data_IF_191493445738
#
_entry.id   IF_191493445738
#
_cell.length_a   1.000
_cell.length_b   1.000
_cell.length_c   1.000
_cell.angle_alpha   90.00
_cell.angle_beta   90.00
_cell.angle_gamma   90.00
#
_symmetry.space_group_name_H-M   'P 1'
#
loop_
_entity.id
_entity.type
_entity.pdbx_description
1 polymer ?
#
# COMPACT_ATOMS: atom_id res chain seq x y z
N UNK A 1 7.94 1.42 -31.53
CA UNK A 1 7.34 1.02 -30.91
C UNK A 1 7.20 0.19 -30.88
N UNK A 2 7.65 0.88 -31.31
CA UNK A 2 7.18 0.38 -30.39
C UNK A 2 7.58 -0.32 -30.75
N UNK A 3 7.57 0.11 -30.51
CA UNK A 3 7.07 -0.37 -29.56
C UNK A 3 7.52 -0.93 -29.72
N UNK A 4 7.66 -0.81 -29.74
CA UNK A 4 7.63 -1.03 -29.47
C UNK A 4 7.92 -1.80 -28.84
N UNK A 5 7.96 -1.68 -29.49
CA UNK A 5 7.65 -2.27 -28.34
C UNK A 5 7.76 -2.39 -28.40
N UNK A 6 7.98 -1.47 -28.26
CA UNK A 6 7.63 -1.90 -27.41
C UNK A 6 8.25 -2.14 -27.15
N UNK A 7 8.03 -1.58 -27.15
CA UNK A 7 8.39 -2.44 -26.47
C UNK A 7 8.67 -2.58 -26.15
N UNK A 8 8.84 -2.21 -26.35
CA UNK A 8 8.63 -2.70 -25.83
C UNK A 8 8.78 -2.87 -25.34
N UNK A 9 9.20 -2.36 -26.00
CA UNK A 9 8.81 -2.38 -25.03
C UNK A 9 9.18 -2.65 -24.59
N UNK A 10 9.38 -2.27 -24.67
CA UNK A 10 9.64 -2.31 -23.83
C UNK A 10 10.06 -2.65 -23.67
N UNK A 11 10.60 -1.83 -24.32
CA UNK A 11 11.39 -1.74 -23.50
C UNK A 11 11.62 -1.12 -23.26
N UNK A 12 12.33 -1.25 -23.51
CA UNK A 12 12.51 -0.93 -22.86
C UNK A 12 13.31 -1.23 -22.82
N UNK A 13 13.42 -0.22 -23.13
CA UNK A 13 14.03 -0.17 -22.23
C UNK A 13 14.16 0.20 -22.08
N UNK A 14 14.11 0.90 -22.58
CA UNK A 14 14.36 0.70 -22.37
C UNK A 14 14.99 1.07 -21.62
N UNK A 15 15.06 1.52 -21.58
CA UNK A 15 15.34 1.37 -21.34
C UNK A 15 15.28 2.28 -20.55
N UNK A 16 15.98 2.31 -20.90
CA UNK A 16 15.62 2.45 -19.82
C UNK A 16 15.82 3.06 -19.19
N UNK A 17 15.93 3.27 -18.65
CA UNK A 17 15.35 3.64 -17.77
C UNK A 17 14.96 3.74 -17.51
N UNK A 18 15.35 3.88 -17.53
CA UNK A 18 14.97 4.59 -16.56
C UNK A 18 14.60 5.11 -16.08
N UNK A 19 14.98 5.52 -15.84
CA UNK A 19 14.45 5.72 -15.32
C UNK A 19 15.10 5.81 -14.18
N UNK A 20 14.80 5.62 -14.20
CA UNK A 20 14.92 6.28 -13.26
C UNK A 20 15.03 6.65 -12.46
N UNK A 21 15.30 7.22 -12.11
CA UNK A 21 14.49 7.26 -11.17
C UNK A 21 14.24 7.30 -11.05
N UNK A 22 13.82 7.61 -10.60
CA UNK A 22 13.13 8.47 -10.00
C UNK A 22 12.61 8.35 -9.38
N UNK A 23 12.81 8.59 -9.05
CA UNK A 23 11.56 8.91 -8.92
C UNK A 23 10.84 7.97 -7.88
N UNK A 24 10.29 8.72 -7.43
CA UNK A 24 9.71 8.92 -6.13
C UNK A 24 8.71 6.85 -6.61
N UNK A 25 9.25 5.97 -6.58
CA UNK A 25 8.58 4.92 -7.27
C UNK A 25 8.19 4.15 -6.03
N UNK A 26 6.87 3.64 -5.29
CA UNK A 26 6.81 3.30 -4.59
C UNK A 26 7.42 1.32 -4.69
N UNK A 27 7.89 1.37 -3.47
CA UNK A 27 8.44 0.20 -3.47
C UNK A 27 7.71 -1.32 -2.95
N UNK A 28 7.17 -1.95 -4.13
CA UNK A 28 5.96 -3.02 -4.23
C UNK A 28 6.17 -4.22 -3.31
N UNK A 29 7.56 -4.41 -3.14
CA UNK A 29 8.23 -5.61 -1.89
C UNK A 29 7.71 -5.47 -0.70
N UNK A 30 7.71 -4.55 -0.04
CA UNK A 30 6.79 -4.31 1.39
C UNK A 30 6.37 -3.28 1.66
N UNK A 31 5.28 -3.15 0.38
CA UNK A 31 3.99 -2.55 1.13
C UNK A 31 2.86 -3.11 1.49
N UNK A 32 1.88 -2.71 2.55
CA UNK A 32 0.63 -3.23 2.11
C UNK A 32 -0.24 -2.95 1.92
N UNK A 33 -1.03 -3.75 1.08
CA UNK A 33 -1.90 -2.81 0.24
C UNK A 33 -3.58 -3.59 0.25
N UNK A 34 -4.21 -2.92 -0.34
CA UNK A 34 -5.75 -3.40 -0.12
C UNK A 34 -6.16 -4.26 -1.07
N UNK A 35 -6.50 -5.35 -0.15
CA UNK A 35 -7.06 -6.20 -1.06
C UNK A 35 -8.60 -6.54 -1.44
N UNK A 36 -8.95 -4.66 -1.23
CA UNK A 36 -10.46 -5.06 -1.93
C UNK A 36 -10.82 -3.46 -2.32
N UNK A 37 -11.73 -3.01 -2.89
CA UNK A 37 -12.09 -1.30 -3.08
C UNK A 37 -12.90 -1.10 -1.84
N UNK A 38 -12.65 -0.08 -1.09
CA UNK A 38 -13.58 0.56 0.09
C UNK A 38 -12.84 1.77 0.34
N UNK A 39 -12.99 1.83 1.63
CA UNK A 39 -12.62 2.85 2.66
C UNK A 39 -12.25 2.69 3.93
N UNK A 40 -10.91 3.38 3.67
CA UNK A 40 -9.91 2.93 4.48
C UNK A 40 -10.13 3.80 6.12
N UNK A 41 -9.74 2.95 7.19
CA UNK A 41 -9.88 3.26 8.53
C UNK A 41 -8.36 2.84 9.11
N UNK A 42 -7.95 4.17 9.83
CA UNK A 42 -6.96 2.99 10.65
C UNK A 42 -7.46 3.40 12.45
N UNK A 43 -8.31 2.96 12.23
CA UNK A 43 -9.07 3.29 13.65
C UNK A 43 -10.07 1.74 13.84
N UNK A 44 -10.24 1.22 14.56
CA UNK A 44 -12.17 0.61 14.81
C UNK A 44 -12.93 1.07 15.47
N UNK A 45 -13.15 2.53 15.83
CA UNK A 45 -13.53 3.12 15.97
C UNK A 45 -12.92 4.98 15.64
N UNK A 46 -14.22 5.75 15.84
CA UNK A 46 -13.43 7.25 15.72
C UNK A 46 -13.05 7.47 17.37
N UNK A 47 -13.35 7.03 18.51
CA UNK A 47 -13.26 6.92 19.73
C UNK A 47 -11.76 6.20 20.22
N UNK A 48 -11.31 5.51 19.81
CA UNK A 48 -9.95 4.37 19.15
C UNK A 48 -9.25 4.73 19.02
N UNK A 49 -7.50 4.50 19.53
CA UNK A 49 -6.54 4.78 18.67
C UNK A 49 -6.38 3.99 17.35
N UNK A 50 -5.54 4.39 16.97
CA UNK A 50 -5.54 3.79 15.61
C UNK A 50 -4.58 2.53 15.78
N UNK A 51 -4.34 1.70 15.15
CA UNK A 51 -3.97 0.54 14.90
C UNK A 51 -2.55 0.47 15.02
N UNK A 52 -1.85 1.28 14.27
CA UNK A 52 -0.54 1.67 14.33
C UNK A 52 -0.21 2.87 13.65
N UNK A 53 0.75 3.31 13.93
CA UNK A 53 1.44 4.46 13.78
C UNK A 53 2.65 4.38 13.23
N UNK A 54 3.33 5.45 12.50
CA UNK A 54 4.61 5.72 11.92
C UNK A 54 5.22 5.36 12.90
N UNK A 55 6.35 4.31 12.96
CA UNK A 55 7.57 4.07 13.36
C UNK A 55 7.09 2.56 14.73
N UNK A 56 6.01 2.74 14.49
CA UNK A 56 5.73 1.46 15.48
C UNK A 56 6.29 0.33 14.61
N UNK A 57 5.86 -0.65 15.55
CA UNK A 57 6.69 -2.47 14.94
C UNK A 57 5.47 -3.24 14.74
N UNK A 58 5.47 -3.74 13.63
CA UNK A 58 4.19 -5.37 13.10
C UNK A 58 5.02 -6.37 13.06
N UNK A 59 3.88 -6.94 13.28
CA UNK A 59 3.86 -8.55 12.82
C UNK A 59 3.21 -9.12 12.10
N UNK A 60 3.96 -10.01 11.27
CA UNK A 60 2.93 -10.99 10.27
C UNK A 60 1.49 -11.33 11.03
N UNK A 61 0.56 -11.16 10.05
CA UNK A 61 -1.05 -11.58 10.91
C UNK A 61 -1.57 -10.32 11.91
N UNK A 62 -0.70 -9.45 12.25
CA UNK A 62 -1.17 -8.21 12.89
C UNK A 62 -2.21 -7.73 12.03
N UNK A 63 -3.25 -6.86 12.64
CA UNK A 63 -4.06 -6.07 11.46
C UNK A 63 -3.66 -4.68 12.42
N UNK A 64 -3.72 -3.97 11.08
CA UNK A 64 -2.99 -2.95 11.10
C UNK A 64 -3.62 -2.10 10.56
N UNK A 65 -4.84 -1.78 9.66
CA UNK A 65 -6.17 -1.15 9.33
C UNK A 65 -7.33 -1.74 9.50
N UNK A 66 -8.61 -0.60 8.55
CA UNK A 66 -9.50 -1.73 8.35
C UNK A 66 -9.85 -1.08 6.86
N UNK A 67 -10.55 -1.75 6.13
CA UNK A 67 -11.22 -1.52 4.52
C UNK A 67 -12.83 -1.91 5.13
N UNK A 68 -13.31 -0.93 4.84
CA UNK A 68 -15.14 -0.80 5.19
C UNK A 68 -15.73 -0.84 3.73
N UNK A 69 -15.97 -2.05 3.21
CA UNK A 69 -16.48 -2.06 1.61
C UNK A 69 -18.00 -3.30 1.87
N UNK A 70 -18.77 -2.71 1.11
CA UNK A 70 -20.14 -3.42 1.27
C UNK A 70 -20.74 -3.20 2.29
N UNK A 71 -20.63 -2.35 3.07
CA UNK A 71 -21.19 -2.34 4.19
C UNK A 71 -20.44 -3.55 5.59
N UNK A 72 -19.61 -3.90 5.10
CA UNK A 72 -18.87 -4.87 6.26
C UNK A 72 -16.81 -4.42 6.52
N UNK A 73 -16.89 -4.56 7.74
CA UNK A 73 -15.53 -3.88 8.00
C UNK A 73 -14.43 -5.14 7.73
N UNK A 74 -13.63 -4.53 6.83
CA UNK A 74 -12.60 -5.98 6.81
C UNK A 74 -11.00 -5.69 7.56
N UNK A 75 -10.67 -6.60 7.64
CA UNK A 75 -9.51 -6.23 9.09
C UNK A 75 -8.45 -6.63 8.20
N UNK A 76 -7.91 -5.67 8.17
CA UNK A 76 -6.31 -5.74 7.21
C UNK A 76 -5.54 -6.45 7.94
N UNK A 77 -4.86 -7.58 7.46
CA UNK A 77 -3.29 -7.84 8.31
C UNK A 77 -1.75 -8.15 7.59
N UNK A 78 -1.26 -7.49 8.57
CA UNK A 78 0.57 -7.09 7.92
C UNK A 78 1.05 -8.52 7.52
N UNK A 79 1.26 -8.73 5.89
CA UNK A 79 1.80 -9.80 5.51
C UNK A 79 3.82 -9.87 5.91
N UNK A 80 3.99 -8.61 6.09
CA UNK A 80 5.28 -8.33 6.60
C UNK A 80 6.01 -7.74 7.94
N UNK A 81 6.99 -8.27 8.29
CA UNK A 81 7.29 -8.13 9.81
C UNK A 81 8.10 -6.71 9.59
N UNK A 82 8.24 -6.00 10.40
CA UNK A 82 9.32 -4.74 10.61
C UNK A 82 8.64 -3.52 10.76
N UNK A 83 9.18 -2.46 10.53
CA UNK A 83 8.33 -0.92 10.95
C UNK A 83 7.74 -0.45 10.31
N UNK A 84 6.61 0.01 10.91
CA UNK A 84 5.66 1.48 9.95
C UNK A 84 6.90 2.29 9.14
N UNK A 85 7.27 2.32 8.16
CA UNK A 85 7.78 3.38 7.74
C UNK A 85 7.02 4.49 7.22
N UNK A 86 6.29 4.06 6.45
CA UNK A 86 4.93 5.29 5.81
C UNK A 86 3.67 4.38 5.76
N UNK A 87 2.73 5.78 5.79
CA UNK A 87 1.38 5.53 6.07
C UNK A 87 0.97 6.35 5.02
N UNK A 88 0.36 5.96 3.58
CA UNK A 88 -0.01 6.14 2.43
C UNK A 88 -1.29 7.02 1.96
N UNK A 89 -2.08 6.66 3.19
CA UNK A 89 -3.43 6.82 2.80
C UNK A 89 -4.31 8.14 4.61
N UNK A 90 -5.07 8.92 4.53
CA UNK A 90 -5.32 9.52 5.51
C UNK A 90 -6.51 8.80 5.67
N UNK A 91 -7.22 8.98 7.18
CA UNK A 91 -7.88 7.56 7.79
C UNK A 91 -9.74 8.36 6.88
N UNK A 92 -10.21 7.84 6.94
CA UNK A 92 -11.59 7.65 6.34
C UNK A 92 -11.72 7.98 4.49
N UNK A 93 -10.47 7.61 4.14
CA UNK A 93 -10.21 7.65 2.20
C UNK A 93 -10.41 6.81 1.59
N UNK A 94 -11.44 7.25 0.48
CA UNK A 94 -11.40 6.01 -0.57
C UNK A 94 -9.98 5.25 -0.88
N UNK A 95 -9.98 3.86 -1.18
CA UNK A 95 -8.97 2.98 -1.75
C UNK A 95 -9.68 2.33 -2.42
N UNK A 96 -8.44 2.12 -3.77
CA UNK A 96 -8.50 0.95 -4.54
C UNK A 96 -8.20 -0.65 -4.16
N UNK A 97 -8.64 -1.41 -5.38
CA UNK A 97 -8.25 -2.71 -4.83
C UNK A 97 -6.35 -2.74 -5.51
N UNK A 98 -5.69 -3.57 -4.31
CA UNK A 98 -3.95 -3.19 -4.57
C UNK A 98 -3.56 -1.79 -4.28
N UNK A 99 -4.02 -0.94 -3.81
CA UNK A 99 -3.02 0.46 -3.79
C UNK A 99 -2.55 -0.06 -2.63
N UNK A 100 -1.08 0.88 -2.54
CA UNK A 100 -0.72 0.62 -1.51
C UNK A 100 -0.93 1.54 0.03
N UNK A 101 -1.19 0.95 1.13
CA UNK A 101 -1.22 1.54 2.18
C UNK A 101 -0.48 1.80 3.11
N UNK A 102 0.56 0.95 3.98
CA UNK A 102 1.70 1.10 4.46
C UNK A 102 2.97 0.82 3.96
N UNK A 103 4.02 1.19 4.14
CA UNK A 103 5.17 1.06 3.99
C UNK A 103 6.17 0.58 5.12
N UNK A 104 6.54 -1.21 4.94
CA UNK A 104 6.77 -1.85 5.80
C UNK A 104 8.75 -1.92 5.74
N UNK A 105 9.49 -1.57 6.65
CA UNK A 105 10.82 -1.58 6.16
C UNK A 105 11.33 -2.49 7.54
#
# INVERSE_FOLDING_TARGET
>A
VYEKNVAQQYTPSANPEVVQGQNSVIDDQSNIKSPIVGTFYRKPAPDKPPYVEKGDRVEVGQVVCIVEAMKMMNEIKSEFSGIVEEIYIDDATPVEFDQPLFKIK
#
